data_IF_801482110271
#
_entry.id   IF_801482110271
#
_cell.length_a   1.000
_cell.length_b   1.000
_cell.length_c   1.000
_cell.angle_alpha   90.00
_cell.angle_beta   90.00
_cell.angle_gamma   90.00
#
_symmetry.space_group_name_H-M   'P 1'
#
loop_
_entity.id
_entity.type
_entity.pdbx_description
1 polymer ?
#
# COMPACT_ATOMS: atom_id res chain seq x y z
N UNK A 1 8.93 -7.37 17.67
CA UNK A 1 9.14 -5.99 18.17
C UNK A 1 7.73 -4.46 18.09
N UNK A 2 8.10 -4.57 16.19
CA UNK A 2 6.97 -3.48 16.07
C UNK A 2 5.66 -3.34 16.66
N UNK A 3 5.35 -4.30 16.80
CA UNK A 3 3.69 -4.66 17.17
C UNK A 3 3.82 -3.73 18.91
N UNK A 4 4.89 -4.06 19.48
CA UNK A 4 4.61 -3.68 21.14
C UNK A 4 5.13 -2.04 21.30
N UNK A 5 6.24 -2.04 19.86
CA UNK A 5 6.16 0.23 20.03
C UNK A 5 4.70 0.53 19.34
N UNK A 6 3.84 -0.38 18.67
CA UNK A 6 3.39 0.36 17.94
C UNK A 6 1.89 0.62 19.47
N UNK A 7 1.77 -0.51 20.08
CA UNK A 7 0.92 -0.25 21.32
C UNK A 7 1.48 0.27 21.92
N UNK A 8 2.40 0.72 22.58
CA UNK A 8 3.28 2.41 23.57
C UNK A 8 3.21 3.37 22.96
N UNK A 9 3.05 3.69 21.67
CA UNK A 9 2.81 4.88 20.61
C UNK A 9 2.51 4.53 19.56
N UNK A 10 0.95 4.38 19.59
CA UNK A 10 -0.10 4.36 18.27
C UNK A 10 -0.09 5.45 17.17
N UNK A 11 0.35 7.08 17.61
CA UNK A 11 0.64 7.96 16.55
C UNK A 11 1.44 7.92 16.24
N UNK A 12 2.74 6.63 16.27
CA UNK A 12 4.41 6.84 16.24
C UNK A 12 4.23 6.36 14.41
N UNK A 13 4.12 7.60 13.73
CA UNK A 13 4.10 6.98 11.92
C UNK A 13 5.15 5.88 11.70
N UNK A 14 6.19 6.87 12.35
CA UNK A 14 7.71 5.51 12.30
C UNK A 14 7.76 4.12 12.68
N UNK A 15 6.81 4.32 13.68
CA UNK A 15 6.63 2.65 14.05
C UNK A 15 5.94 1.93 12.85
N UNK A 16 4.78 2.16 12.18
CA UNK A 16 3.66 1.70 11.91
C UNK A 16 4.32 1.39 10.05
N UNK A 17 5.27 2.67 9.49
CA UNK A 17 5.78 2.52 8.63
C UNK A 17 6.77 1.31 8.49
N UNK A 18 7.83 1.77 9.43
CA UNK A 18 9.14 0.47 9.58
C UNK A 18 7.89 -1.14 9.46
N UNK A 19 6.86 -0.76 10.62
CA UNK A 19 6.08 -2.54 10.58
C UNK A 19 5.94 -2.60 8.84
N UNK A 20 4.81 -1.87 8.31
CA UNK A 20 4.40 -1.84 7.33
C UNK A 20 5.38 -2.35 6.23
N UNK A 21 6.75 -1.97 6.01
CA UNK A 21 7.70 -2.05 4.98
C UNK A 21 8.17 -3.65 5.39
N UNK A 22 8.49 -4.07 6.81
CA UNK A 22 9.08 -5.17 7.33
C UNK A 22 8.03 -6.35 6.65
N UNK A 23 6.46 -6.17 6.72
CA UNK A 23 5.26 -6.77 6.25
C UNK A 23 5.62 -7.26 4.97
N UNK A 24 5.60 -5.99 4.21
CA UNK A 24 5.71 -6.26 2.63
C UNK A 24 6.84 -6.42 2.08
N UNK A 25 7.74 -6.89 2.60
CA UNK A 25 9.27 -7.04 2.56
C UNK A 25 9.12 -9.12 2.56
N UNK A 26 8.04 -9.05 3.54
CA UNK A 26 8.30 -10.47 3.96
C UNK A 26 7.13 -11.35 3.78
N UNK A 27 6.13 -10.54 2.50
CA UNK A 27 5.04 -11.37 1.71
C UNK A 27 3.37 -11.16 2.86
N UNK A 28 3.64 -10.62 3.87
CA UNK A 28 2.59 -10.51 4.87
C UNK A 28 1.50 -9.47 4.80
N UNK A 29 1.24 -9.37 3.53
CA UNK A 29 0.54 -8.33 2.67
C UNK A 29 -1.11 -7.89 3.57
N UNK A 30 -1.88 -8.38 3.99
CA UNK A 30 -3.23 -7.75 5.11
C UNK A 30 -2.05 -6.87 6.05
N UNK A 31 -0.84 -7.46 6.93
CA UNK A 31 -0.29 -6.70 7.69
C UNK A 31 -0.26 -5.31 7.12
N UNK A 32 0.52 -5.10 6.07
CA UNK A 32 1.32 -4.42 5.43
C UNK A 32 0.27 -3.01 5.03
N UNK A 33 -0.92 -3.95 4.29
CA UNK A 33 -2.20 -3.09 3.86
C UNK A 33 -2.50 -2.10 5.25
N UNK A 34 -2.91 -2.71 5.93
CA UNK A 34 -3.49 -2.80 7.35
C UNK A 34 -2.61 -1.46 8.15
N UNK A 35 -1.01 -0.95 7.94
CA UNK A 35 -0.52 -0.27 8.46
C UNK A 35 -0.25 0.77 7.62
N UNK A 36 -0.39 0.71 6.23
CA UNK A 36 -0.07 1.71 5.32
C UNK A 36 -1.13 2.52 5.30
N UNK A 37 -2.54 2.02 5.73
CA UNK A 37 -4.04 2.99 5.36
C UNK A 37 -4.13 3.60 7.00
N UNK A 38 -3.58 2.66 7.91
CA UNK A 38 -3.10 3.73 9.24
C UNK A 38 -2.74 4.61 9.44
N UNK A 39 -1.46 5.01 8.99
CA UNK A 39 -0.11 5.66 8.85
C UNK A 39 -0.89 6.38 7.82
N UNK A 40 -1.64 6.29 6.57
CA UNK A 40 -2.65 7.21 5.38
C UNK A 40 -3.49 8.17 6.31
N UNK A 41 -4.21 7.59 7.23
CA UNK A 41 -5.37 7.95 8.31
C UNK A 41 -4.66 8.89 9.11
N UNK A 42 -3.42 8.70 10.03
CA UNK A 42 -3.07 9.50 10.98
C UNK A 42 -2.44 10.47 10.35
N UNK A 43 -1.89 10.61 9.20
CA UNK A 43 -0.64 11.39 7.83
C UNK A 43 -1.64 11.76 7.01
N UNK A 44 -2.68 12.76 6.52
CA UNK A 44 -3.76 12.85 5.46
C UNK A 44 -3.14 14.00 4.82
N UNK A 45 -2.30 14.85 5.05
CA UNK A 45 -1.98 15.76 4.29
C UNK A 45 -0.22 14.82 3.30
N UNK A 46 -0.06 13.89 3.75
CA UNK A 46 0.78 12.61 2.60
C UNK A 46 0.42 11.34 2.82
N UNK A 47 -0.98 11.33 2.76
CA UNK A 47 -2.27 10.41 2.22
C UNK A 47 -2.02 9.50 1.27
N UNK A 48 -1.42 10.44 0.12
CA UNK A 48 -0.91 9.74 -1.24
C UNK A 48 -0.31 9.85 -1.15
N UNK A 49 1.19 10.08 -0.50
CA UNK A 49 2.83 9.55 -0.70
C UNK A 49 2.32 7.74 -0.08
N UNK A 50 1.87 7.23 1.07
CA UNK A 50 2.13 6.27 1.53
C UNK A 50 1.04 4.95 1.18
N UNK A 51 -0.16 5.57 -0.12
CA UNK A 51 -1.20 4.86 -0.85
C UNK A 51 0.14 4.63 -2.58
N UNK A 52 0.48 5.32 -2.89
CA UNK A 52 1.37 4.79 -3.84
C UNK A 52 2.55 4.03 -3.80
N UNK A 53 3.43 4.42 -2.33
CA UNK A 53 4.21 3.59 -2.06
C UNK A 53 3.68 1.92 -1.70
N UNK A 54 2.83 1.82 -1.02
CA UNK A 54 2.20 0.36 -1.43
C UNK A 54 2.08 -0.04 -2.59
N UNK A 55 0.84 0.85 -3.24
CA UNK A 55 1.04 0.45 -4.34
C UNK A 55 2.51 -0.30 -5.75
N UNK A 56 3.01 0.88 -5.33
CA UNK A 56 4.22 0.01 -6.33
C UNK A 56 5.41 -0.35 -6.03
N UNK A 57 5.39 -1.30 -4.55
CA UNK A 57 5.95 -1.56 -3.60
C UNK A 57 5.56 -2.91 -3.60
N UNK A 58 3.96 -3.03 -3.52
CA UNK A 58 3.34 -4.60 -3.40
C UNK A 58 3.63 -5.30 -5.03
N UNK A 59 3.47 -4.25 -5.71
CA UNK A 59 3.29 -4.66 -7.32
C UNK A 59 4.85 -5.31 -7.76
N UNK A 60 5.87 -4.61 -7.54
CA UNK A 60 7.61 -5.05 -7.55
C UNK A 60 7.55 -6.21 -6.87
N UNK A 61 6.75 -6.50 -4.89
CA UNK A 61 7.31 -7.65 -4.89
C UNK A 61 6.46 -8.70 -5.51
N UNK A 62 5.41 -8.62 -6.14
CA UNK A 62 4.39 -9.48 -6.59
C UNK A 62 4.99 -10.37 -7.90
N UNK A 63 6.13 -9.06 -8.76
CA UNK A 63 6.61 -9.59 -9.89
C UNK A 63 7.91 -10.31 -9.56
N UNK A 64 9.09 -9.65 -8.57
CA UNK A 64 9.71 -10.55 -7.61
C UNK A 64 9.81 -11.96 -7.50
N UNK A 65 8.37 -12.08 -6.86
CA UNK A 65 7.57 -13.44 -6.55
C UNK A 65 6.74 -14.13 -6.92
N UNK A 66 6.06 -14.23 -7.74
CA UNK A 66 4.94 -14.70 -8.22
C UNK A 66 4.35 -15.79 -7.50
N UNK A 67 4.89 -16.67 -7.46
CA UNK A 67 4.22 -17.95 -6.68
C UNK A 67 4.15 -17.84 -4.97
N UNK A 68 4.25 -16.32 -4.59
CA UNK A 68 4.03 -16.28 -3.10
C UNK A 68 2.51 -15.42 -3.05
N UNK A 69 2.23 -15.04 -4.13
CA UNK A 69 1.33 -13.73 -3.82
C UNK A 69 -0.25 -14.80 -3.23
N UNK A 70 -0.03 -15.63 -4.07
CA UNK A 70 -1.51 -16.29 -4.07
C UNK A 70 -2.66 -15.31 -5.09
N UNK A 71 -2.08 -14.33 -5.99
CA UNK A 71 -2.91 -13.85 -6.82
C UNK A 71 -2.69 -13.90 -7.91
N UNK A 72 -3.45 -13.88 -9.21
CA UNK A 72 -3.16 -13.76 -10.56
C UNK A 72 -2.42 -12.43 -11.00
N UNK A 73 -1.62 -12.59 -12.11
CA UNK A 73 -1.01 -11.04 -12.54
C UNK A 73 -1.96 -9.94 -12.51
N UNK A 74 -3.12 -9.95 -13.20
CA UNK A 74 -4.43 -9.12 -13.48
C UNK A 74 -4.87 -8.55 -11.79
N UNK A 75 -4.91 -9.53 -10.65
CA UNK A 75 -5.35 -9.16 -9.47
C UNK A 75 -4.24 -8.28 -9.08
N UNK A 76 -3.30 -8.50 -8.88
CA UNK A 76 -1.97 -7.59 -8.42
C UNK A 76 -1.91 -6.14 -9.06
N UNK A 77 -1.95 -6.56 -10.19
CA UNK A 77 -2.09 -5.28 -11.04
C UNK A 77 -3.14 -4.48 -10.88
N UNK A 78 -4.40 -4.98 -10.65
CA UNK A 78 -5.98 -3.69 -10.42
C UNK A 78 -5.64 -3.60 -8.80
N UNK A 79 -4.94 -4.13 -8.00
CA UNK A 79 -4.62 -3.40 -6.74
C UNK A 79 -3.91 -2.40 -6.51
N UNK A 80 -2.34 -2.60 -7.25
CA UNK A 80 -1.96 -2.01 -7.16
C UNK A 80 -2.40 -0.18 -7.78
N UNK A 81 -3.53 -0.67 -9.22
CA UNK A 81 -3.62 0.16 -9.90
C UNK A 81 -4.80 0.96 -9.08
N UNK A 82 -5.65 0.68 -7.82
CA UNK A 82 -6.61 0.86 -7.29
C UNK A 82 -5.91 1.91 -6.29
N UNK A 83 -4.57 1.53 -5.47
CA UNK A 83 -4.28 2.72 -4.44
C UNK A 83 -3.61 3.69 -5.43
N UNK A 84 -3.09 3.40 -6.73
CA UNK A 84 -2.59 4.24 -7.35
C UNK A 84 -3.70 5.66 -7.52
N UNK A 85 -4.34 5.19 -8.23
CA UNK A 85 -5.75 6.24 -8.95
C UNK A 85 -6.20 6.40 -7.49
N UNK A 86 -6.19 6.06 -6.10
CA UNK A 86 -6.30 6.26 -4.87
C UNK A 86 -5.56 7.90 -4.12
N UNK A 87 -4.61 8.04 -4.77
CA UNK A 87 -3.07 8.38 -4.33
C UNK A 87 -3.53 9.32 -5.24
N UNK A 88 -3.85 9.52 -6.81
CA UNK A 88 -4.04 10.53 -7.55
C UNK A 88 -5.60 11.05 -7.24
N UNK A 89 -6.40 10.72 -6.23
CA UNK A 89 -7.80 11.23 -6.16
C UNK A 89 -8.50 11.09 -7.24
N UNK A 90 -8.35 9.67 -7.93
CA UNK A 90 -8.98 9.84 -8.83
C UNK A 90 -10.03 8.55 -9.43
N UNK A 91 -11.13 8.41 -9.68
CA UNK A 91 -12.13 6.66 -10.22
C UNK A 91 -11.08 6.32 -11.31
N UNK A 92 -11.45 5.02 -11.37
CA UNK A 92 -11.10 4.34 -12.43
C UNK A 92 -12.03 5.29 -13.94
N UNK A 93 -12.61 5.61 -13.87
CA UNK A 93 -13.58 6.19 -14.64
C UNK A 93 -13.21 7.35 -14.74
N UNK A 94 -12.00 8.57 -13.82
CA UNK A 94 -11.38 9.53 -13.99
C UNK A 94 -10.00 8.66 -15.13
N UNK A 95 -9.96 8.10 -14.34
CA UNK A 95 -8.74 7.56 -15.09
C UNK A 95 -8.66 7.48 -16.30
N UNK A 96 -10.13 6.66 -17.17
CA UNK A 96 -10.58 6.00 -18.33
C UNK A 96 -10.19 7.40 -19.10
N UNK A 97 -11.15 8.86 -19.02
CA UNK A 97 -11.68 9.96 -19.29
C UNK A 97 -10.46 10.57 -19.65
N UNK A 98 -9.24 10.47 -18.70
CA UNK A 98 -7.92 11.08 -18.95
C UNK A 98 -7.48 10.38 -20.28
N UNK A 99 -7.10 8.95 -20.32
CA UNK A 99 -6.10 8.40 -21.17
C UNK A 99 -6.94 8.58 -22.13
N UNK A 100 -8.23 8.94 -22.71
CA UNK A 100 -9.18 8.75 -24.03
C UNK A 100 -9.05 10.10 -25.12
N UNK A 101 -8.35 10.97 -23.86
CA UNK A 101 -8.16 12.22 -24.78
C UNK A 101 -6.96 12.51 -25.87
#
# INVERSE_FOLDING_TARGET
MYRKAIDLDPGNLFYRTSYADFCLENGIFRAAEEQYLAVADLDRDNEHVYLADFAVSFKRWAEEFPNRTGMESDEVARKALDYCLRALRMTPEDAMRVLQR
#
